data_IF_615490665052
#
_entry.id   IF_615490665052
#
_cell.length_a   1.000
_cell.length_b   1.000
_cell.length_c   1.000
_cell.angle_alpha   90.00
_cell.angle_beta   90.00
_cell.angle_gamma   90.00
#
_symmetry.space_group_name_H-M   'P 1'
#
loop_
_entity.id
_entity.type
_entity.pdbx_description
1 polymer ?
#
# COMPACT_ATOMS: atom_id res chain seq x y z
N UNK A 1 -0.37 -14.95 20.59
CA UNK A 1 -0.04 -14.34 19.69
C UNK A 1 -1.31 -13.38 18.70
N UNK A 2 -0.39 -12.01 18.17
CA UNK A 2 -1.15 -11.24 17.50
C UNK A 2 -0.26 -11.09 16.45
N UNK A 3 -1.30 -11.43 15.33
CA UNK A 3 -0.93 -11.41 13.86
C UNK A 3 -1.09 -9.74 13.56
N UNK A 4 -1.97 -9.04 13.81
CA UNK A 4 -2.30 -7.47 13.71
C UNK A 4 -1.83 -6.51 14.37
N UNK A 5 -0.65 -5.63 13.95
CA UNK A 5 -0.47 -4.23 15.01
C UNK A 5 -1.01 -3.47 14.89
N UNK A 6 -2.04 -3.40 13.83
CA UNK A 6 -2.66 -2.06 13.77
C UNK A 6 -4.11 -2.68 13.00
N UNK A 7 -5.37 -1.73 13.51
CA UNK A 7 -6.58 -2.02 13.10
C UNK A 7 -6.73 -1.84 11.64
N UNK A 8 -5.53 -0.96 10.68
CA UNK A 8 -5.30 -1.25 9.62
C UNK A 8 -5.50 -2.35 9.04
N UNK A 9 -4.40 -3.04 9.72
CA UNK A 9 -3.74 -4.51 8.41
C UNK A 9 -4.95 -5.44 8.83
N UNK A 10 -5.99 -5.42 9.76
CA UNK A 10 -7.08 -6.09 10.01
C UNK A 10 -8.11 -5.91 9.10
N UNK A 11 -8.08 -4.88 8.90
CA UNK A 11 -9.69 -4.02 8.07
C UNK A 11 -9.14 -4.18 6.95
N UNK A 12 -7.87 -4.44 5.99
CA UNK A 12 -6.88 -4.67 4.79
C UNK A 12 -7.22 -6.03 4.54
N UNK A 13 -7.21 -7.27 5.39
CA UNK A 13 -7.78 -8.80 5.24
C UNK A 13 -9.06 -8.69 5.06
N UNK A 14 -9.94 -8.07 6.13
CA UNK A 14 -10.94 -8.07 5.98
C UNK A 14 -11.96 -7.93 4.57
N UNK A 15 -11.10 -6.61 4.01
CA UNK A 15 -11.32 -5.96 2.56
C UNK A 15 -11.14 -7.07 1.50
N UNK A 16 -9.64 -7.64 1.77
CA UNK A 16 -9.43 -8.73 0.85
C UNK A 16 -10.34 -9.95 0.64
N UNK A 17 -10.38 -10.60 2.01
CA UNK A 17 -11.41 -11.60 1.79
C UNK A 17 -13.12 -11.28 1.39
N UNK A 18 -13.93 -9.91 1.45
CA UNK A 18 -14.93 -9.70 1.73
C UNK A 18 -14.91 -9.58 -0.45
N UNK A 19 -13.48 -8.98 -0.65
CA UNK A 19 -13.74 -8.90 -2.35
C UNK A 19 -13.27 -9.84 -3.10
N UNK A 20 -12.52 -10.74 -2.57
CA UNK A 20 -12.49 -12.62 -3.69
C UNK A 20 -14.17 -13.11 -3.22
N UNK A 21 -14.84 -12.65 -2.24
CA UNK A 21 -16.06 -13.57 -1.65
C UNK A 21 -17.24 -12.76 -3.06
N UNK A 22 -17.05 -11.26 -2.97
CA UNK A 22 -17.39 -10.52 -4.01
C UNK A 22 -17.12 -10.76 -5.76
N UNK A 23 -15.99 -11.38 -6.13
CA UNK A 23 -15.57 -11.54 -7.18
C UNK A 23 -15.58 -12.69 -7.61
N UNK A 24 -15.58 -14.24 -6.63
CA UNK A 24 -16.06 -15.56 -6.95
C UNK A 24 -17.31 -15.99 -6.68
N UNK A 25 -17.74 -14.82 -6.86
CA UNK A 25 -19.37 -15.42 -6.52
C UNK A 25 -20.10 -14.27 -7.32
N UNK A 26 -21.29 -15.24 -7.93
CA UNK A 26 -22.15 -13.91 -8.85
C UNK A 26 -22.98 -13.40 -8.27
N UNK A 27 -23.03 -11.83 -8.44
CA UNK A 27 -23.87 -10.67 -7.91
C UNK A 27 -25.14 -11.29 -7.76
N UNK A 28 -25.93 -10.47 -6.41
CA UNK A 28 -26.79 -11.41 -6.33
C UNK A 28 -27.37 -13.22 -5.32
N UNK A 29 -26.08 -13.22 -5.56
CA UNK A 29 -26.34 -14.77 -4.62
C UNK A 29 -26.24 -14.27 -2.75
N UNK A 30 -26.38 -15.20 -2.15
CA UNK A 30 -26.56 -14.85 -1.19
C UNK A 30 -24.79 -14.85 -0.28
N UNK A 31 -24.03 -15.48 -0.82
CA UNK A 31 -22.83 -15.23 -1.00
C UNK A 31 -22.40 -13.66 -1.08
N UNK A 32 -22.38 -13.32 -1.94
CA UNK A 32 -22.05 -12.22 -2.42
C UNK A 32 -22.63 -11.10 -1.65
N UNK A 33 -23.92 -10.94 -1.15
CA UNK A 33 -24.82 -10.13 -0.73
C UNK A 33 -24.70 -10.01 0.76
N UNK A 34 -23.89 -11.00 1.45
CA UNK A 34 -23.25 -11.18 3.02
C UNK A 34 -22.35 -10.35 2.67
N UNK A 35 -20.96 -11.08 1.80
CA UNK A 35 -19.98 -10.27 1.63
C UNK A 35 -20.19 -8.78 1.77
N UNK A 36 -20.69 -8.19 0.69
CA UNK A 36 -21.05 -6.85 1.17
C UNK A 36 -21.65 -6.01 2.04
N UNK A 37 -22.29 -6.90 2.83
CA UNK A 37 -22.65 -5.98 3.98
C UNK A 37 -21.88 -6.40 5.05
N UNK A 38 -21.11 -7.43 4.97
CA UNK A 38 -20.20 -7.48 6.11
C UNK A 38 -18.44 -6.28 5.56
N UNK A 39 -18.72 -6.10 4.75
CA UNK A 39 -17.79 -4.93 4.53
C UNK A 39 -18.56 -3.95 4.95
N UNK A 40 -19.62 -3.63 4.40
CA UNK A 40 -20.20 -1.99 5.27
C UNK A 40 -20.32 -2.15 6.48
N UNK A 41 -20.28 -3.63 7.20
CA UNK A 41 -20.32 -3.26 8.82
C UNK A 41 -18.87 -2.80 9.36
N UNK A 42 -17.91 -3.86 8.63
CA UNK A 42 -16.41 -3.62 9.05
C UNK A 42 -16.17 -2.54 8.98
N UNK A 43 -16.29 -1.84 7.77
CA UNK A 43 -15.85 -0.42 7.68
C UNK A 43 -16.97 0.42 8.54
N UNK A 44 -18.45 0.39 8.86
CA UNK A 44 -18.73 0.90 9.93
C UNK A 44 -17.65 1.52 11.20
N UNK A 45 -17.66 0.25 11.85
CA UNK A 45 -16.95 -0.04 12.78
C UNK A 45 -15.39 0.04 12.73
N UNK A 46 -14.47 -0.08 11.72
CA UNK A 46 -13.44 0.65 11.91
C UNK A 46 -13.78 1.89 12.01
N UNK A 47 -14.20 3.13 11.26
CA UNK A 47 -14.62 4.15 11.55
C UNK A 47 -14.76 4.85 12.93
N UNK A 48 -16.10 3.86 13.11
CA UNK A 48 -16.07 4.03 15.29
C UNK A 48 -14.80 3.78 16.32
N UNK A 49 -14.17 3.19 15.72
CA UNK A 49 -12.59 3.01 16.13
C UNK A 49 -11.52 3.80 15.96
N UNK A 50 -11.74 4.83 14.77
CA UNK A 50 -11.02 5.60 14.50
C UNK A 50 -9.98 5.62 13.50
N UNK A 51 -10.30 4.53 12.70
CA UNK A 51 -10.00 4.11 11.63
C UNK A 51 -10.03 5.05 10.51
N UNK A 52 -9.45 5.66 9.57
CA UNK A 52 -9.53 6.50 8.50
C UNK A 52 -8.54 6.25 7.20
N UNK A 53 -9.51 5.61 6.14
CA UNK A 53 -8.71 4.83 4.95
C UNK A 53 -8.24 5.74 4.41
N UNK A 54 -8.18 7.44 4.17
CA UNK A 54 -7.22 7.91 3.54
C UNK A 54 -6.47 8.28 4.42
N UNK A 55 -6.47 8.26 5.43
CA UNK A 55 -4.99 8.60 6.39
C UNK A 55 -3.73 7.97 6.02
N UNK A 56 -2.75 8.70 5.68
CA UNK A 56 -1.14 7.96 4.92
C UNK A 56 -0.65 7.31 6.16
N UNK A 57 -0.58 5.89 5.65
CA UNK A 57 -0.23 4.77 6.82
C UNK A 57 1.24 5.47 6.63
N UNK A 58 1.95 6.10 8.29
CA UNK A 58 2.99 6.33 8.65
C UNK A 58 3.41 4.65 8.77
N UNK A 59 4.16 4.05 7.91
CA UNK A 59 5.46 3.14 8.19
C UNK A 59 6.36 3.18 8.73
N UNK A 60 6.70 3.59 9.98
CA UNK A 60 7.96 3.64 10.80
C UNK A 60 8.63 2.78 9.72
N UNK A 61 9.61 3.81 8.50
CA UNK A 61 10.70 3.20 8.11
C UNK A 61 12.02 2.39 9.46
N UNK A 62 11.75 1.40 9.46
CA UNK A 62 13.20 0.62 10.19
C UNK A 62 14.16 0.86 8.47
N UNK A 63 14.80 1.81 9.10
CA UNK A 63 16.28 2.15 8.45
C UNK A 63 16.92 1.04 8.38
N UNK A 64 17.39 0.05 7.90
CA UNK A 64 17.68 -0.83 7.65
C UNK A 64 19.47 -0.17 7.29
N UNK A 65 20.65 -0.16 7.87
CA UNK A 65 21.38 0.52 7.58
C UNK A 65 22.47 -0.11 6.47
N UNK A 66 22.03 -0.78 5.56
CA UNK A 66 22.73 -1.35 4.51
C UNK A 66 22.22 0.17 3.06
N UNK A 67 21.72 0.82 2.93
CA UNK A 67 21.62 1.46 1.88
C UNK A 67 22.91 2.81 1.84
N UNK A 68 24.16 2.45 1.22
CA UNK A 68 25.45 3.27 0.92
C UNK A 68 24.91 4.23 0.14
N UNK A 69 24.89 5.45 0.59
CA UNK A 69 24.49 6.77 0.29
C UNK A 69 25.33 7.04 -1.33
N UNK A 70 24.65 7.30 -2.15
CA UNK A 70 25.28 7.72 -3.22
C UNK A 70 25.73 8.88 -2.91
N UNK A 71 27.31 9.35 -2.72
CA UNK A 71 28.26 10.15 -3.11
C UNK A 71 27.95 10.70 -4.30
N UNK A 72 27.67 12.00 -4.65
CA UNK A 72 27.78 12.69 -6.17
C UNK A 72 29.13 13.19 -6.32
N UNK A 73 29.96 12.26 -6.65
CA UNK A 73 31.49 12.20 -7.04
C UNK A 73 31.10 12.83 -8.83
N UNK A 74 31.25 14.52 -8.90
CA UNK A 74 31.87 15.18 -9.61
C UNK A 74 32.24 14.59 -11.35
N UNK A 75 31.20 14.47 -11.72
CA UNK A 75 31.45 13.92 -13.29
C UNK A 75 31.83 15.42 -13.84
N UNK A 76 32.52 15.67 -14.08
CA UNK A 76 33.24 17.42 -15.12
C UNK A 76 33.33 16.90 -16.10
N UNK A 77 32.57 17.00 -16.88
CA UNK A 77 32.46 17.01 -18.22
C UNK A 77 33.38 17.95 -18.88
N UNK A 78 34.41 17.26 -19.04
CA UNK A 78 35.37 17.59 -20.28
C UNK A 78 34.86 18.18 -21.72
N UNK A 79 35.10 19.54 -21.71
CA UNK A 79 34.62 20.66 -23.12
C UNK A 79 35.10 19.58 -23.91
N UNK A 80 34.60 19.05 -25.00
CA UNK A 80 34.72 18.42 -26.30
C UNK A 80 34.42 20.58 -27.24
N UNK A 81 35.03 20.44 -28.17
CA UNK A 81 35.46 19.83 -29.46
C UNK A 81 36.66 21.09 -30.58
N UNK A 82 37.38 20.85 -31.13
CA UNK A 82 37.05 20.92 -32.52
C UNK A 82 37.78 20.09 -33.14
N UNK A 83 36.85 19.72 -34.29
CA UNK A 83 37.07 18.97 -35.79
C UNK A 83 37.75 19.91 -36.91
N UNK A 84 39.31 19.59 -36.96
CA UNK A 84 40.00 20.22 -38.33
C UNK A 84 39.13 19.52 -39.68
N UNK A 85 38.95 20.31 -39.76
CA UNK A 85 38.34 19.84 -41.54
C UNK A 85 39.25 19.54 -42.13
N UNK A 86 38.82 18.23 -43.18
CA UNK A 86 39.77 16.88 -44.14
C UNK A 86 41.21 17.86 -44.64
#
# INVERSE_FOLDING_TARGET
>A
KGEYTYLADLVDDLKLMFNNAMQYNQEGSLIYNSAKKLLDIALFKAHELGYDEHKPRVQEVRLNSSTIPIKEEQFELSPDPQIQPR
#
